data_IF_361905749790
#
_entry.id   IF_361905749790
#
_cell.length_a   1.000
_cell.length_b   1.000
_cell.length_c   1.000
_cell.angle_alpha   90.00
_cell.angle_beta   90.00
_cell.angle_gamma   90.00
#
_symmetry.space_group_name_H-M   'P 1'
#
loop_
_entity.id
_entity.type
_entity.pdbx_description
1 polymer ?
#
# COMPACT_ATOMS: atom_id res chain seq x y z
N UNK A 1 -7.71 -24.95 -40.32
CA UNK A 1 -6.27 -25.77 -40.05
C UNK A 1 -5.36 -24.56 -39.31
N UNK A 2 -5.84 -24.45 -38.18
CA UNK A 2 -4.70 -23.78 -37.27
C UNK A 2 -4.57 -24.28 -35.69
N UNK A 3 -4.96 -25.36 -35.46
CA UNK A 3 -5.07 -26.17 -33.96
C UNK A 3 -3.44 -26.64 -33.78
N UNK A 4 -2.18 -26.78 -34.59
CA UNK A 4 -0.75 -26.81 -34.35
C UNK A 4 -0.13 -25.94 -34.14
N UNK A 5 -0.51 -24.47 -33.79
CA UNK A 5 0.16 -23.98 -33.63
C UNK A 5 0.16 -23.33 -32.23
N UNK A 6 -1.07 -23.50 -31.60
CA UNK A 6 -1.59 -23.78 -30.08
C UNK A 6 -1.11 -24.46 -28.87
N UNK A 7 -1.02 -25.53 -29.78
CA UNK A 7 -0.10 -26.82 -28.98
C UNK A 7 1.80 -26.83 -28.95
N UNK A 8 2.42 -26.37 -30.05
CA UNK A 8 3.79 -25.56 -30.30
C UNK A 8 4.21 -25.11 -28.80
N UNK A 9 5.43 -26.09 -28.23
CA UNK A 9 6.30 -25.60 -27.62
C UNK A 9 6.74 -24.03 -28.00
N UNK A 10 6.21 -23.02 -27.36
CA UNK A 10 6.56 -21.52 -27.64
C UNK A 10 8.37 -21.01 -26.53
N UNK A 11 8.77 -20.49 -27.31
CA UNK A 11 10.14 -19.84 -26.49
C UNK A 11 9.37 -18.40 -25.38
N UNK A 12 10.01 -18.38 -24.84
CA UNK A 12 10.04 -16.85 -23.95
C UNK A 12 10.14 -15.71 -24.32
N UNK A 13 10.95 -15.48 -25.08
CA UNK A 13 10.89 -14.67 -26.25
C UNK A 13 9.75 -14.35 -27.36
N UNK A 14 9.73 -15.28 -27.73
CA UNK A 14 8.57 -15.84 -28.96
C UNK A 14 7.21 -15.47 -28.07
N UNK A 15 6.80 -15.81 -26.81
CA UNK A 15 5.74 -15.32 -26.35
C UNK A 15 5.36 -13.88 -26.10
N UNK A 16 7.20 -13.04 -25.33
CA UNK A 16 7.21 -11.32 -25.51
C UNK A 16 6.92 -11.11 -26.54
N UNK A 17 7.26 -11.86 -27.82
CA UNK A 17 7.03 -11.01 -29.20
C UNK A 17 5.74 -11.17 -29.34
N UNK A 18 4.88 -11.80 -29.59
CA UNK A 18 3.30 -12.40 -29.97
C UNK A 18 2.46 -11.29 -28.76
N UNK A 19 2.73 -11.47 -27.69
CA UNK A 19 1.65 -10.61 -26.24
C UNK A 19 2.43 -9.55 -26.49
N UNK A 20 3.74 -8.84 -26.94
CA UNK A 20 4.33 -7.72 -26.66
C UNK A 20 4.83 -7.84 -25.39
N UNK A 21 6.25 -7.02 -25.16
CA UNK A 21 6.94 -6.93 -24.09
C UNK A 21 5.88 -6.05 -22.74
N UNK A 22 5.29 -7.16 -22.55
CA UNK A 22 4.59 -6.71 -21.27
C UNK A 22 5.46 -6.34 -19.63
N UNK A 23 6.43 -6.78 -19.83
CA UNK A 23 6.99 -6.93 -18.64
C UNK A 23 8.35 -5.63 -18.69
N UNK A 24 8.88 -4.92 -19.26
CA UNK A 24 9.56 -4.14 -19.25
C UNK A 24 9.22 -2.46 -19.63
N UNK A 25 8.89 -2.20 -18.07
CA UNK A 25 8.52 -0.57 -18.16
C UNK A 25 9.42 0.16 -18.40
N UNK A 26 9.37 1.34 -19.63
CA UNK A 26 10.22 1.96 -20.21
C UNK A 26 10.51 3.35 -18.93
N UNK A 27 11.37 3.16 -18.59
CA UNK A 27 12.26 3.46 -16.80
C UNK A 27 11.53 4.99 -17.15
N UNK A 28 10.56 5.24 -16.74
CA UNK A 28 9.94 6.98 -16.76
C UNK A 28 9.68 7.06 -15.41
N UNK A 29 9.95 8.44 -14.95
CA UNK A 29 9.55 8.58 -13.10
C UNK A 29 8.20 8.94 -12.99
N UNK A 30 7.98 8.05 -11.73
CA UNK A 30 6.10 8.04 -11.54
C UNK A 30 5.95 9.70 -11.67
N UNK A 31 5.02 10.09 -12.24
CA UNK A 31 4.25 10.67 -12.41
C UNK A 31 2.95 10.16 -12.08
N UNK A 32 2.53 10.26 -10.87
CA UNK A 32 0.93 9.93 -10.44
C UNK A 32 0.12 10.55 -11.52
N UNK A 33 0.23 10.17 -12.44
CA UNK A 33 -0.52 10.32 -13.84
C UNK A 33 -2.01 10.35 -12.72
N UNK A 34 -3.09 11.67 -12.05
CA UNK A 34 -4.21 11.40 -11.61
C UNK A 34 -4.92 11.67 -13.66
N UNK A 35 -5.53 10.55 -13.12
CA UNK A 35 -6.78 10.73 -14.32
C UNK A 35 -6.08 10.85 -15.82
N UNK A 36 -5.97 10.02 -16.64
CA UNK A 36 -5.81 10.18 -18.25
C UNK A 36 -6.90 9.50 -18.53
N UNK A 37 -7.95 9.61 -19.82
CA UNK A 37 -8.64 9.47 -20.52
C UNK A 37 -8.18 7.86 -21.02
N UNK A 38 -7.20 7.12 -21.24
CA UNK A 38 -7.34 5.94 -21.06
C UNK A 38 -6.46 4.73 -20.28
N UNK A 39 -6.75 5.58 -19.00
CA UNK A 39 -6.55 4.68 -17.98
C UNK A 39 -7.55 3.97 -16.88
N UNK A 40 -8.22 2.75 -17.34
CA UNK A 40 -9.12 2.13 -16.68
C UNK A 40 -9.30 1.73 -15.15
N UNK A 41 -9.37 2.47 -14.03
CA UNK A 41 -8.81 2.24 -12.92
C UNK A 41 -9.56 0.96 -12.04
N UNK A 42 -9.10 0.75 -10.97
CA UNK A 42 -9.62 -0.74 -10.36
C UNK A 42 -10.72 -0.66 -9.93
N UNK A 43 -10.94 0.27 -9.19
CA UNK A 43 -12.41 1.00 -9.09
C UNK A 43 -13.45 0.78 -10.02
N UNK A 44 -13.29 1.40 -11.57
CA UNK A 44 -13.89 1.21 -12.60
C UNK A 44 -14.31 -0.45 -12.85
N UNK A 45 -13.00 -1.08 -12.76
CA UNK A 45 -12.79 -2.52 -13.52
C UNK A 45 -13.87 -4.02 -12.02
N UNK A 46 -13.31 -3.48 -11.35
CA UNK A 46 -14.14 -4.77 -10.22
C UNK A 46 -15.50 -4.03 -9.29
N UNK A 47 -16.15 -2.53 -9.42
CA UNK A 47 -16.76 -2.16 -9.25
C UNK A 47 -16.58 -1.19 -7.71
N UNK A 48 -17.77 -1.28 -7.53
CA UNK A 48 -17.74 0.04 -6.35
C UNK A 48 -16.86 -0.71 -4.90
N UNK A 49 -15.59 -0.18 -4.72
CA UNK A 49 -14.64 -0.82 -3.78
C UNK A 49 -14.91 -0.50 -2.44
N UNK A 50 -15.95 -1.94 -1.29
CA UNK A 50 -16.30 -0.81 -0.14
C UNK A 50 -15.44 -0.29 0.32
N UNK A 51 -16.14 0.79 1.09
CA UNK A 51 -15.54 1.63 2.17
C UNK A 51 -15.03 0.71 3.82
N UNK A 52 -14.00 -0.27 4.11
CA UNK A 52 -14.30 -0.71 5.23
C UNK A 52 -13.76 0.36 6.01
N UNK A 53 -14.71 1.11 7.34
CA UNK A 53 -15.02 1.80 8.32
C UNK A 53 -13.99 0.64 9.77
N UNK A 54 -12.88 1.12 10.26
CA UNK A 54 -12.17 0.48 11.28
C UNK A 54 -12.76 1.61 12.09
N UNK A 55 -13.60 0.68 12.87
CA UNK A 55 -15.01 1.53 14.17
C UNK A 55 -14.00 1.29 15.43
N UNK A 56 -12.67 0.60 14.91
CA UNK A 56 -11.90 0.48 16.43
C UNK A 56 -11.62 1.89 17.29
N UNK A 57 -12.14 2.70 18.27
CA UNK A 57 -11.64 3.87 18.39
C UNK A 57 -10.16 3.48 19.16
N UNK A 58 -9.13 4.47 18.47
CA UNK A 58 -7.74 4.33 19.15
C UNK A 58 -7.59 4.05 20.61
N UNK A 59 -7.31 2.86 21.01
CA UNK A 59 -7.45 2.65 22.30
C UNK A 59 -5.84 3.47 23.00
N UNK A 60 -6.79 4.34 24.00
CA UNK A 60 -5.38 5.20 24.44
C UNK A 60 -4.54 4.39 25.14
N UNK A 61 -3.39 4.31 25.32
CA UNK A 61 -2.14 3.51 25.95
C UNK A 61 -2.55 3.71 27.27
N UNK A 62 -2.58 3.46 28.38
CA UNK A 62 -2.69 2.83 29.78
C UNK A 62 -1.76 4.30 30.09
N UNK A 63 -1.95 5.61 30.45
CA UNK A 63 -1.88 6.40 31.27
C UNK A 63 -0.71 5.88 32.59
N UNK A 64 0.35 5.48 32.62
CA UNK A 64 0.97 5.21 33.97
C UNK A 64 0.70 6.48 35.20
N UNK A 65 0.44 5.49 36.31
CA UNK A 65 0.04 6.54 37.20
C UNK A 65 1.45 7.40 37.38
N UNK A 66 0.80 8.77 37.64
CA UNK A 66 2.06 9.83 38.00
C UNK A 66 2.42 9.66 39.22
N UNK A 67 3.47 9.53 39.07
CA UNK A 67 4.71 9.60 40.57
C UNK A 67 4.06 10.18 41.15
N UNK A 68 3.20 9.78 42.32
CA UNK A 68 3.17 10.73 43.57
C UNK A 68 4.19 12.21 43.82
N UNK A 69 3.70 13.30 43.64
CA UNK A 69 4.49 14.36 43.71
C UNK A 69 5.05 14.23 45.37
N UNK A 70 6.71 14.37 44.69
CA UNK A 70 7.80 14.64 45.48
C UNK A 70 7.47 16.12 46.29
N UNK A 71 6.43 16.19 47.26
CA UNK A 71 6.33 16.83 48.13
C UNK A 71 7.59 17.00 48.96
N UNK A 72 8.92 17.53 48.61
CA UNK A 72 9.88 18.09 49.66
C UNK A 72 9.40 19.29 50.18
N UNK A 73 9.52 18.02 51.74
CA UNK A 73 9.37 19.06 53.01
C UNK A 73 10.66 19.40 52.82
N UNK A 74 10.75 21.02 53.70
CA UNK A 74 11.89 22.10 53.45
C UNK A 74 12.29 21.37 54.98
N UNK A 75 13.76 20.90 54.39
CA UNK A 75 14.24 20.83 55.83
C UNK A 75 15.15 22.40 56.30
N UNK A 76 14.66 22.45 57.66
CA UNK A 76 15.08 23.63 58.51
C UNK A 76 16.53 23.50 58.51
N UNK A 77 17.63 24.86 58.45
CA UNK A 77 18.99 24.88 58.78
C UNK A 77 19.07 25.56 60.24
N UNK A 78 20.27 24.64 60.91
CA UNK A 78 20.44 24.98 61.95
C UNK A 78 21.40 26.38 62.73
N UNK A 79 20.71 26.94 63.41
CA UNK A 79 20.85 27.77 64.07
C UNK A 79 22.76 27.95 64.63
#
# INVERSE_FOLDING_TARGET
MTDTEDTKQISVAELLARNGSIGSPAGTRRRRRRRGDDSVSVAELTGEIPVVRDDRQPQEPPVPPAAAARVAEPVPAPV
#
